data_IF_582252919259
#
_entry.id   IF_582252919259
#
_cell.length_a   1.000
_cell.length_b   1.000
_cell.length_c   1.000
_cell.angle_alpha   90.00
_cell.angle_beta   90.00
_cell.angle_gamma   90.00
#
_symmetry.space_group_name_H-M   'P 1'
#
loop_
_entity.id
_entity.type
_entity.pdbx_description
1 polymer ?
#
# COMPACT_ATOMS: atom_id res chain seq x y z
N UNK A 1 8.80 -4.08 16.07
CA UNK A 1 7.06 -4.65 15.45
C UNK A 1 8.02 -5.82 14.61
N UNK A 2 7.28 -6.99 14.49
CA UNK A 2 7.77 -8.18 14.03
C UNK A 2 8.32 -8.31 12.48
N UNK A 3 7.58 -7.89 11.89
CA UNK A 3 7.44 -7.15 10.64
C UNK A 3 8.73 -6.16 10.41
N UNK A 4 9.23 -5.20 10.70
CA UNK A 4 10.14 -4.25 10.69
C UNK A 4 11.39 -5.63 10.85
N UNK A 5 11.28 -6.24 12.28
CA UNK A 5 12.39 -6.79 12.86
C UNK A 5 12.66 -8.45 11.47
N UNK A 6 12.24 -8.88 11.07
CA UNK A 6 12.03 -10.09 9.95
C UNK A 6 12.94 -9.56 9.10
N UNK A 7 12.32 -7.98 8.52
CA UNK A 7 12.97 -7.39 6.96
C UNK A 7 14.41 -6.72 7.09
N UNK A 8 14.46 -6.38 8.63
CA UNK A 8 15.93 -5.69 9.18
C UNK A 8 16.91 -6.65 9.30
N UNK A 9 16.72 -8.17 9.78
CA UNK A 9 17.53 -9.32 9.85
C UNK A 9 17.26 -9.75 8.30
N UNK A 10 16.26 -9.97 7.62
CA UNK A 10 16.94 -10.53 6.26
C UNK A 10 17.86 -9.41 5.52
N UNK A 11 18.12 -8.33 5.57
CA UNK A 11 18.54 -7.14 5.02
C UNK A 11 20.38 -7.47 5.68
N UNK A 12 20.47 -8.27 7.11
CA UNK A 12 21.96 -8.79 7.24
C UNK A 12 22.49 -9.41 6.49
N UNK A 13 21.88 -10.31 5.34
CA UNK A 13 22.19 -11.54 5.20
C UNK A 13 21.95 -10.68 2.83
N UNK A 14 21.43 -10.48 2.81
CA UNK A 14 20.98 -9.98 1.49
C UNK A 14 20.41 -8.20 1.05
N UNK A 15 21.29 -8.24 -0.26
CA UNK A 15 21.20 -6.54 -0.73
C UNK A 15 19.28 -6.54 -1.23
N UNK A 16 18.63 -7.74 -1.49
CA UNK A 16 17.54 -7.51 -1.72
C UNK A 16 16.24 -8.58 -1.66
N UNK A 17 15.57 -8.07 -1.43
CA UNK A 17 13.88 -8.91 -0.67
C UNK A 17 12.90 -8.99 -1.84
N UNK A 18 12.21 -10.18 -1.84
CA UNK A 18 11.21 -10.43 -2.43
C UNK A 18 10.02 -10.76 -0.95
N UNK A 19 9.11 -9.82 -0.79
CA UNK A 19 8.78 -9.87 0.23
C UNK A 19 7.20 -10.49 0.10
N UNK A 20 6.50 -11.81 1.01
CA UNK A 20 5.16 -12.30 0.38
C UNK A 20 4.47 -12.21 2.28
N UNK A 21 3.37 -12.05 2.62
CA UNK A 21 2.62 -12.17 3.42
C UNK A 21 2.30 -13.29 3.70
N UNK A 22 2.12 -14.09 4.77
CA UNK A 22 1.06 -15.15 5.20
C UNK A 22 -0.17 -15.29 4.25
N UNK A 23 -1.08 -14.15 3.93
CA UNK A 23 -2.32 -13.97 3.26
C UNK A 23 -1.75 -13.81 1.29
N UNK A 24 -0.91 -13.80 1.37
CA UNK A 24 -0.63 -13.44 0.29
C UNK A 24 0.00 -14.40 -0.87
N UNK A 25 -0.65 -14.41 -2.29
CA UNK A 25 -0.50 -15.82 -2.88
C UNK A 25 -0.09 -15.21 -3.89
N UNK A 26 1.41 -15.70 -4.37
CA UNK A 26 1.67 -14.94 -5.53
C UNK A 26 1.72 -15.93 -6.50
N UNK A 27 2.01 -15.27 -7.73
CA UNK A 27 1.84 -16.39 -9.53
C UNK A 27 2.98 -16.51 -9.50
N UNK A 28 3.51 -17.54 -10.19
CA UNK A 28 4.71 -17.86 -10.48
C UNK A 28 5.74 -16.64 -11.83
N UNK A 29 4.89 -16.18 -12.26
CA UNK A 29 5.48 -14.73 -12.68
C UNK A 29 6.37 -13.94 -12.00
N UNK A 30 5.32 -13.79 -10.69
CA UNK A 30 5.94 -12.69 -9.65
C UNK A 30 7.60 -13.01 -9.43
N UNK A 31 8.02 -13.63 -9.10
CA UNK A 31 9.52 -14.26 -8.63
C UNK A 31 10.45 -13.86 -9.79
N UNK A 32 10.14 -13.93 -11.50
CA UNK A 32 11.00 -13.47 -12.32
C UNK A 32 10.79 -12.33 -12.55
N UNK A 33 9.83 -11.59 -12.39
CA UNK A 33 9.24 -10.08 -12.24
C UNK A 33 10.28 -9.56 -11.07
N UNK A 34 10.36 -9.75 -10.13
CA UNK A 34 11.35 -9.12 -8.85
C UNK A 34 12.26 -9.49 -9.20
N UNK A 35 12.80 -10.55 -9.70
CA UNK A 35 14.46 -11.03 -9.62
C UNK A 35 14.69 -9.66 -11.26
N UNK A 36 14.30 -9.84 -12.05
CA UNK A 36 14.59 -8.58 -13.24
C UNK A 36 15.07 -7.22 -13.02
N UNK A 37 13.87 -7.25 -12.23
CA UNK A 37 13.80 -5.68 -12.21
C UNK A 37 14.74 -5.28 -10.53
N UNK A 38 14.90 -6.38 -9.65
CA UNK A 38 15.67 -5.75 -8.76
C UNK A 38 17.33 -5.82 -9.27
N UNK A 39 17.38 -6.48 -10.08
CA UNK A 39 18.95 -6.43 -10.73
C UNK A 39 19.37 -5.09 -11.41
N UNK A 40 17.72 -4.80 -12.38
CA UNK A 40 17.61 -3.72 -13.75
C UNK A 40 17.96 -2.69 -12.71
N UNK A 41 17.55 -2.34 -11.86
CA UNK A 41 16.76 -0.74 -10.16
C UNK A 41 17.72 -1.42 -9.63
N UNK A 42 19.01 -2.02 -9.10
CA UNK A 42 19.75 -2.04 -8.37
C UNK A 42 20.52 -0.74 -8.12
N UNK A 43 20.85 0.18 -8.62
CA UNK A 43 21.72 1.56 -8.31
C UNK A 43 20.86 2.61 -8.78
N UNK A 44 19.83 2.47 -9.22
CA UNK A 44 18.96 3.35 -9.36
C UNK A 44 17.73 3.85 -8.06
N UNK A 45 18.82 5.17 -7.52
CA UNK A 45 17.93 5.43 -5.87
C UNK A 45 16.17 6.11 -6.19
N UNK A 46 15.80 5.98 -7.53
CA UNK A 46 14.59 7.24 -7.77
C UNK A 46 13.53 5.77 -7.34
N UNK A 47 13.81 4.35 -7.64
CA UNK A 47 12.94 3.59 -7.07
C UNK A 47 12.96 2.77 -6.02
N UNK A 48 11.92 3.08 -5.31
CA UNK A 48 11.94 2.88 -3.92
C UNK A 48 11.26 1.12 -3.36
N UNK A 49 10.30 0.77 -4.67
CA UNK A 49 9.55 -0.72 -4.38
C UNK A 49 9.32 -1.20 -5.50
N UNK A 50 9.43 -2.58 -5.88
CA UNK A 50 8.24 -2.92 -6.49
C UNK A 50 7.25 -3.87 -6.20
N UNK A 51 6.02 -3.41 -6.39
CA UNK A 51 4.70 -3.69 -5.93
C UNK A 51 4.63 -5.23 -6.96
N UNK A 52 4.12 -6.54 -6.41
CA UNK A 52 3.62 -7.20 -7.12
C UNK A 52 2.13 -7.28 -7.37
N UNK A 53 1.49 -6.47 -6.93
CA UNK A 53 -0.35 -6.13 -7.03
C UNK A 53 -0.33 -5.31 -7.84
N UNK A 54 -1.19 -5.05 -8.86
CA UNK A 54 -2.34 -4.16 -9.43
C UNK A 54 -3.33 -4.39 -8.93
N UNK A 55 -4.06 -3.16 -8.40
CA UNK A 55 -5.41 -3.07 -8.02
C UNK A 55 -6.37 -2.98 -8.73
N UNK A 56 -5.91 -2.22 -10.31
CA UNK A 56 -7.09 -2.06 -11.26
C UNK A 56 -7.18 -3.91 -11.91
N UNK A 57 -6.22 -4.76 -11.76
CA UNK A 57 -6.12 -6.04 -12.38
C UNK A 57 -5.13 -6.02 -13.62
N UNK A 58 -5.83 -5.16 -14.60
CA UNK A 58 -4.98 -4.47 -15.84
C UNK A 58 -5.14 -3.88 -16.03
N UNK A 59 -3.30 -2.86 -16.28
CA UNK A 59 -3.57 -1.44 -17.04
C UNK A 59 -3.52 -1.28 -18.26
N UNK A 60 -4.54 -0.89 -19.08
CA UNK A 60 -4.07 -0.83 -20.66
C UNK A 60 -3.74 0.30 -20.86
N UNK A 61 -3.53 1.39 -20.46
CA UNK A 61 -3.50 2.73 -20.72
C UNK A 61 -1.34 2.79 -20.62
N UNK A 62 -0.50 1.74 -20.47
CA UNK A 62 0.65 1.31 -20.46
C UNK A 62 0.84 0.30 -21.47
N UNK A 63 1.84 0.63 -22.49
CA UNK A 63 2.12 -0.53 -23.38
C UNK A 63 3.25 -1.62 -23.07
N UNK A 64 4.04 -1.43 -21.85
CA UNK A 64 4.98 -1.87 -21.33
C UNK A 64 4.08 -2.77 -20.43
N UNK A 65 5.00 -4.09 -19.59
CA UNK A 65 4.97 -4.96 -18.79
C UNK A 65 4.67 -4.43 -17.06
N UNK A 66 5.03 -3.17 -17.19
CA UNK A 66 5.02 -2.38 -15.63
C UNK A 66 5.24 -0.57 -15.79
N UNK A 67 4.78 -0.10 -15.24
CA UNK A 67 4.81 1.32 -14.83
C UNK A 67 5.12 2.13 -13.59
N UNK A 68 5.33 2.94 -13.57
CA UNK A 68 5.63 3.54 -11.99
C UNK A 68 4.66 4.80 -11.41
N UNK A 69 4.28 4.44 -10.34
CA UNK A 69 3.82 5.06 -9.63
C UNK A 69 4.12 5.91 -8.42
N UNK A 70 3.31 7.03 -7.94
CA UNK A 70 3.96 7.32 -6.49
C UNK A 70 2.49 6.39 -5.33
N UNK A 71 2.18 5.35 -5.80
CA UNK A 71 0.94 4.40 -5.27
C UNK A 71 1.08 2.69 -5.96
N UNK A 72 1.03 2.26 -4.68
CA UNK A 72 1.30 0.83 -5.08
C UNK A 72 1.04 -0.26 -3.66
N UNK A 73 0.75 -1.48 -3.86
CA UNK A 73 0.31 -2.37 -3.33
C UNK A 73 1.71 -2.76 -1.99
N UNK A 74 2.02 -2.99 -0.90
CA UNK A 74 2.59 -3.99 -0.23
C UNK A 74 2.43 -5.84 0.09
N UNK A 75 1.20 -6.31 -0.59
CA UNK A 75 0.75 -7.17 -0.70
C UNK A 75 1.70 -7.84 -2.07
N UNK A 76 2.89 -8.63 -1.40
CA UNK A 76 3.50 -9.16 -2.34
C UNK A 76 4.55 -8.27 -3.21
N UNK A 77 5.83 -8.13 -2.97
CA UNK A 77 6.87 -6.92 -3.02
C UNK A 77 8.04 -7.13 -3.16
N UNK A 78 8.62 -6.25 -3.65
CA UNK A 78 10.12 -6.59 -3.19
C UNK A 78 10.78 -5.21 -3.16
N UNK A 79 12.36 -4.90 -2.30
CA UNK A 79 12.74 -3.68 -2.28
C UNK A 79 14.39 -4.12 -2.58
N UNK A 80 15.08 -3.36 -1.95
CA UNK A 80 16.27 -3.10 -1.71
C UNK A 80 17.02 -2.52 -0.38
N UNK A 81 18.27 -3.50 -0.29
CA UNK A 81 18.55 -2.87 1.48
C UNK A 81 18.60 -1.45 1.29
N UNK A 82 19.24 -0.61 0.06
CA UNK A 82 19.17 0.65 0.36
C UNK A 82 18.07 1.17 0.64
N UNK A 83 16.75 1.27 0.04
CA UNK A 83 15.95 1.61 0.01
C UNK A 83 15.07 1.16 1.73
N UNK A 84 15.31 0.38 2.08
CA UNK A 84 15.23 -0.24 3.56
C UNK A 84 15.61 1.03 4.78
N UNK A 85 17.23 1.00 4.21
CA UNK A 85 17.65 2.14 5.65
C UNK A 85 17.22 3.31 5.36
N UNK A 86 16.78 3.84 4.35
CA UNK A 86 16.74 4.81 4.33
C UNK A 86 15.68 5.75 5.04
N UNK A 87 14.79 5.13 5.44
CA UNK A 87 13.62 5.05 5.96
C UNK A 87 13.45 5.36 7.64
N UNK A 88 13.44 6.61 7.87
CA UNK A 88 13.07 6.95 9.57
C UNK A 88 12.17 6.55 9.80
N UNK A 89 12.29 5.34 10.65
CA UNK A 89 11.34 4.92 11.20
C UNK A 89 10.58 5.83 12.88
N UNK A 90 11.49 6.92 13.17
CA UNK A 90 11.39 7.48 14.32
C UNK A 90 10.49 8.42 13.79
N UNK A 91 9.97 9.20 12.42
CA UNK A 91 9.29 9.93 11.75
C UNK A 91 10.16 11.77 12.84
N UNK A 92 11.76 11.59 12.52
CA UNK A 92 12.03 12.71 13.17
C UNK A 92 12.11 14.36 12.12
N UNK A 93 11.44 13.80 10.68
CA UNK A 93 11.24 14.92 9.59
C UNK A 93 9.93 15.83 10.16
N UNK A 94 9.17 15.39 11.09
CA UNK A 94 8.32 15.96 11.45
C UNK A 94 8.60 17.17 12.53
N UNK A 95 9.65 17.27 13.05
CA UNK A 95 10.24 18.41 13.74
C UNK A 95 10.81 19.64 12.45
N UNK A 96 10.67 19.20 11.33
CA UNK A 96 10.73 20.45 10.09
C UNK A 96 10.15 21.01 9.63
N UNK A 97 9.48 22.24 9.90
CA UNK A 97 8.67 22.53 9.25
C UNK A 97 8.45 23.13 7.70
N UNK A 98 9.91 23.08 7.36
CA UNK A 98 9.80 22.53 5.43
C UNK A 98 8.97 21.56 5.39
N UNK A 99 9.66 20.73 5.41
CA UNK A 99 8.86 18.83 5.32
C UNK A 99 7.58 19.04 5.24
N UNK A 100 6.95 19.49 6.80
CA UNK A 100 5.97 19.98 7.03
C UNK A 100 4.93 20.17 6.16
N UNK A 101 5.15 22.14 5.50
CA UNK A 101 4.70 22.36 4.21
C UNK A 101 4.57 21.27 2.93
N UNK A 102 5.80 21.31 2.70
CA UNK A 102 5.73 20.74 1.27
C UNK A 102 4.95 19.13 1.11
N UNK A 103 4.98 18.57 2.23
CA UNK A 103 3.89 17.12 2.20
C UNK A 103 2.59 17.38 2.31
N UNK A 104 2.38 18.75 3.07
CA UNK A 104 1.13 19.17 3.09
C UNK A 104 0.05 19.69 1.59
N UNK A 105 1.19 20.23 1.23
CA UNK A 105 1.21 21.00 -0.46
C UNK A 105 0.64 19.79 -1.32
N UNK A 106 1.87 18.53 -1.32
CA UNK A 106 1.26 17.78 -2.34
C UNK A 106 0.73 16.34 -2.14
N UNK A 107 0.17 16.45 -0.45
CA UNK A 107 -0.80 15.62 -0.12
C UNK A 107 -1.95 15.47 0.77
N UNK A 108 -1.64 16.94 0.85
CA UNK A 108 -2.93 17.27 1.51
C UNK A 108 -3.10 17.26 3.38
N UNK A 109 -3.37 17.84 3.77
CA UNK A 109 -3.42 18.34 5.53
C UNK A 109 -4.03 16.97 6.21
N UNK A 110 -5.14 16.12 5.60
CA UNK A 110 -5.24 14.89 6.45
C UNK A 110 -3.94 13.83 6.19
N UNK A 111 -3.26 13.90 5.41
CA UNK A 111 -1.62 12.72 5.42
C UNK A 111 -1.02 12.80 6.43
N UNK A 112 -0.72 14.11 6.63
CA UNK A 112 0.01 14.92 7.92
C UNK A 112 -0.74 15.12 8.86
N UNK A 113 -1.52 15.25 9.36
CA UNK A 113 -2.45 15.07 10.70
C UNK A 113 -2.03 13.29 11.27
N UNK A 114 -1.95 12.84 9.76
CA UNK A 114 -2.10 10.84 10.21
C UNK A 114 -0.99 11.18 10.59
N UNK A 115 0.27 11.71 10.29
CA UNK A 115 1.40 11.34 10.63
C UNK A 115 1.75 12.12 11.85
N UNK A 116 1.14 13.42 12.07
CA UNK A 116 1.34 13.60 13.45
C UNK A 116 1.05 12.73 14.77
N UNK A 117 -0.17 12.10 13.99
CA UNK A 117 -0.98 11.52 15.44
C UNK A 117 -0.19 10.08 15.49
N UNK A 118 0.68 9.71 14.50
CA UNK A 118 1.61 8.03 14.50
C UNK A 118 2.65 8.66 15.35
N UNK A 119 3.27 9.48 15.13
CA UNK A 119 4.38 9.98 15.61
C UNK A 119 4.26 10.53 17.62
N UNK A 120 3.14 10.94 17.75
CA UNK A 120 2.54 11.12 18.90
C UNK A 120 2.51 9.71 19.86
N UNK A 121 2.00 8.52 19.20
CA UNK A 121 1.93 7.38 19.50
C UNK A 121 3.49 6.83 19.47
N UNK A 122 4.45 6.61 18.93
CA UNK A 122 5.64 6.66 19.09
C UNK A 122 6.87 7.00 20.21
N UNK A 123 6.66 8.59 20.08
CA UNK A 123 6.80 9.01 21.30
C UNK A 123 6.65 8.78 23.11
N UNK A 124 4.80 8.19 22.91
CA UNK A 124 4.62 7.43 24.18
C UNK A 124 5.35 6.29 24.56
N UNK A 125 6.19 5.78 23.01
CA UNK A 125 6.58 4.19 23.22
C UNK A 125 5.04 2.98 23.09
N UNK A 126 4.13 3.53 22.43
CA UNK A 126 2.98 3.23 22.48
C UNK A 126 3.72 2.10 21.01
N UNK A 127 3.20 0.50 21.26
CA UNK A 127 3.31 -0.21 20.07
C UNK A 127 3.05 -0.07 18.82
N UNK A 128 3.62 0.31 17.62
CA UNK A 128 2.92 0.55 16.27
C UNK A 128 2.50 -0.90 15.85
N UNK A 129 1.08 -1.22 15.02
CA UNK A 129 0.98 -2.21 14.27
C UNK A 129 1.03 -2.08 12.65
N UNK A 130 1.78 -0.93 12.28
CA UNK A 130 2.38 -0.87 10.91
C UNK A 130 3.11 -0.31 10.63
N UNK A 131 3.86 -0.45 9.88
CA UNK A 131 5.31 0.36 9.40
C UNK A 131 5.02 1.26 8.09
N UNK A 132 4.16 0.54 7.31
CA UNK A 132 3.71 1.50 5.57
C UNK A 132 3.81 2.78 6.00
N UNK A 133 3.34 3.40 7.08
CA UNK A 133 3.68 5.08 6.80
C UNK A 133 4.54 5.73 6.96
N UNK A 134 5.73 4.66 8.01
CA UNK A 134 6.52 5.76 7.58
C UNK A 134 7.47 5.54 6.56
N UNK A 135 7.28 4.04 5.92
CA UNK A 135 8.11 3.85 4.51
C UNK A 135 7.14 4.83 3.39
N UNK A 136 6.09 4.77 3.28
CA UNK A 136 5.55 5.97 1.92
C UNK A 136 5.92 7.32 2.59
N UNK A 137 6.32 7.67 3.68
CA UNK A 137 6.30 9.07 3.71
C UNK A 137 8.17 9.15 3.37
N UNK A 138 8.70 8.53 3.88
CA UNK A 138 9.96 8.27 3.25
C UNK A 138 9.63 8.36 1.72
N UNK A 139 9.50 7.21 1.31
CA UNK A 139 9.26 7.78 -0.35
C UNK A 139 8.92 9.02 -1.02
N UNK A 140 7.49 9.78 -0.31
CA UNK A 140 7.42 10.82 -0.77
C UNK A 140 8.25 12.33 -0.27
N UNK A 141 9.13 11.89 0.81
CA UNK A 141 10.44 12.78 1.70
C UNK A 141 11.45 12.65 0.25
N UNK A 142 11.79 11.55 -0.71
CA UNK A 142 12.67 11.48 -1.59
C UNK A 142 12.14 11.39 -2.86
N UNK A 143 11.19 11.40 -3.45
CA UNK A 143 10.40 11.74 -5.11
C UNK A 143 10.29 9.91 -5.46
N UNK A 144 10.53 9.12 -4.50
CA UNK A 144 10.41 7.94 -5.18
C UNK A 144 9.47 7.44 -5.48
N UNK A 145 9.62 6.15 -6.34
CA UNK A 145 8.56 5.52 -7.66
C UNK A 145 8.60 4.22 -6.91
N UNK A 146 7.27 3.48 -7.40
CA UNK A 146 7.24 2.12 -7.13
C UNK A 146 6.76 1.61 -8.62
N UNK A 147 7.58 0.30 -8.82
CA UNK A 147 7.19 -0.09 -10.28
C UNK A 147 6.11 -1.18 -9.98
N UNK A 148 5.10 -0.80 -10.54
CA UNK A 148 3.38 -1.95 -10.41
C UNK A 148 3.51 -2.72 -11.96
N UNK A 149 3.02 -3.71 -11.66
CA UNK A 149 2.97 -4.10 -13.12
C UNK A 149 1.29 -3.96 -13.62
N UNK A 150 1.84 -4.13 -15.12
CA UNK A 150 0.87 -4.23 -16.07
C UNK A 150 -0.70 -4.85 -15.72
N UNK A 151 -0.31 -6.45 -15.41
CA UNK A 151 -1.24 -7.02 -14.96
C UNK A 151 -1.09 -7.64 -13.48
N UNK A 152 -2.11 -7.56 -12.53
CA UNK A 152 -1.67 -8.29 -11.49
C UNK A 152 -1.25 -9.50 -11.05
N UNK A 153 -0.15 -9.83 -10.42
CA UNK A 153 0.82 -11.15 -9.87
C UNK A 153 0.23 -11.12 -8.20
N UNK A 154 -0.28 -10.82 -7.56
CA UNK A 154 -0.17 -11.13 -6.05
C UNK A 154 -2.05 -11.33 -6.12
N UNK A 155 -2.47 -12.38 -5.38
CA UNK A 155 -3.60 -12.65 -4.98
C UNK A 155 -3.76 -12.75 -3.49
N UNK A 156 -4.40 -11.30 -2.71
CA UNK A 156 -4.41 -11.32 -1.59
C UNK A 156 -5.70 -12.55 -0.90
N UNK A 157 -5.22 -13.00 0.24
CA UNK A 157 -7.05 -14.26 0.70
C UNK A 157 -6.88 -13.92 1.79
N UNK A 158 -6.69 -13.14 2.21
CA UNK A 158 -6.67 -12.92 4.11
C UNK A 158 -8.59 -12.29 4.70
N UNK A 159 -9.26 -11.66 3.62
CA UNK A 159 -10.36 -11.48 3.76
C UNK A 159 -11.02 -12.88 4.34
N UNK A 160 -10.41 -13.62 5.17
CA UNK A 160 -11.70 -14.42 6.36
C UNK A 160 -12.48 -13.91 7.03
N UNK A 161 -13.60 -14.94 7.29
CA UNK A 161 -13.89 -14.48 8.48
C UNK A 161 -13.16 -14.04 9.97
N UNK A 162 -11.59 -14.58 10.04
CA UNK A 162 -11.01 -14.66 11.03
C UNK A 162 -9.80 -14.34 11.02
N UNK A 163 -10.06 -13.34 9.70
CA UNK A 163 -8.39 -12.75 9.17
C UNK A 163 -7.51 -11.69 10.24
N UNK A 164 -6.87 -12.33 11.03
CA UNK A 164 -5.87 -11.46 11.86
C UNK A 164 -5.56 -9.99 11.60
N UNK A 165 -5.46 -9.45 10.18
CA UNK A 165 -5.44 -8.06 10.00
C UNK A 165 -6.73 -7.45 9.18
N UNK A 166 -7.41 -8.50 9.47
CA UNK A 166 -8.93 -7.88 8.74
C UNK A 166 -10.22 -7.21 10.24
N UNK A 167 -10.21 -5.94 10.35
CA UNK A 167 -11.48 -5.13 11.10
C UNK A 167 -12.40 -5.38 10.92
N UNK A 168 -12.93 -6.10 9.72
CA UNK A 168 -14.01 -6.46 9.23
C UNK A 168 -14.62 -7.59 8.81
N UNK A 169 -14.90 -8.72 9.48
CA UNK A 169 -15.34 -10.07 8.34
C UNK A 169 -15.67 -9.55 7.02
N UNK A 170 -16.11 -10.28 5.87
CA UNK A 170 -16.43 -10.35 4.89
C UNK A 170 -17.57 -9.60 4.39
N UNK A 171 -17.92 -10.36 5.96
CA UNK A 171 -19.67 -10.02 5.87
C UNK A 171 -19.69 -8.51 6.07
N UNK A 172 -19.05 -7.77 6.25
CA UNK A 172 -19.45 -6.21 6.49
C UNK A 172 -18.56 -5.32 5.55
N UNK A 173 -17.49 -5.64 4.68
CA UNK A 173 -16.97 -5.09 3.75
C UNK A 173 -17.69 -5.00 2.50
N UNK A 174 -17.43 -3.44 2.08
CA UNK A 174 -18.44 -3.42 0.64
C UNK A 174 -17.86 -4.01 -0.59
N UNK A 175 -18.74 -4.46 -1.68
CA UNK A 175 -18.07 -5.34 -2.67
C UNK A 175 -17.04 -4.59 -3.25
N UNK A 176 -16.89 -3.52 -3.44
CA UNK A 176 -15.60 -2.35 -4.27
C UNK A 176 -14.02 -2.88 -3.66
N UNK A 177 -14.42 -3.12 -2.28
CA UNK A 177 -12.87 -3.55 -1.18
C UNK A 177 -12.79 -4.78 -1.45
N UNK A 178 -13.94 -5.87 -1.40
CA UNK A 178 -14.08 -7.79 -1.35
C UNK A 178 -12.91 -7.34 -2.77
N UNK A 179 -13.55 -7.16 -3.75
CA UNK A 179 -13.03 -7.64 -4.95
C UNK A 179 -11.46 -7.19 -5.41
N UNK A 180 -10.62 -6.51 -4.25
CA UNK A 180 -9.66 -6.23 -4.15
C UNK A 180 -8.81 -7.61 -4.00
N UNK A 181 -9.44 -8.32 -2.56
CA UNK A 181 -9.29 -9.31 -2.12
C UNK A 181 -9.33 -10.54 -3.41
N UNK A 182 -8.68 -11.58 -3.33
CA UNK A 182 -9.09 -12.78 -4.40
C UNK A 182 -8.96 -12.29 -5.53
N UNK A 183 -8.32 -10.71 -6.14
CA UNK A 183 -8.38 -10.89 -7.58
C UNK A 183 -7.60 -11.76 -8.41
N UNK A 184 -7.67 -12.11 -9.79
CA UNK A 184 -7.17 -12.58 -10.42
C UNK A 184 -5.65 -12.24 -11.07
N UNK A 185 -4.53 -13.58 -11.04
CA UNK A 185 -3.60 -13.27 -11.27
C UNK A 185 -3.32 -13.39 -12.81
N UNK A 186 -2.23 -12.99 -13.51
CA UNK A 186 -1.68 -13.48 -14.91
C UNK A 186 -0.61 -13.68 -15.41
N UNK A 187 -0.18 -14.88 -16.34
CA UNK A 187 0.88 -14.61 -17.05
C UNK A 187 1.51 -13.49 -17.36
N UNK A 188 2.99 -13.48 -17.32
CA UNK A 188 3.56 -12.50 -18.18
C UNK A 188 5.29 -13.55 -19.00
N UNK A 189 4.82 -12.52 -20.19
CA UNK A 189 5.93 -12.64 -20.85
C UNK A 189 7.29 -12.20 -20.24
N UNK A 190 8.52 -13.47 -20.61
CA UNK A 190 10.12 -12.58 -20.62
C UNK A 190 10.81 -12.61 -21.95
N UNK A 191 11.26 -11.86 -21.87
CA UNK A 191 12.24 -10.68 -20.94
C UNK A 191 11.18 -9.79 -21.03
N UNK A 192 11.28 -8.77 -19.75
CA UNK A 192 10.24 -7.93 -19.40
C UNK A 192 10.29 -6.35 -21.06
N UNK A 193 9.21 -6.03 -21.15
CA UNK A 193 9.11 -4.53 -21.95
C UNK A 193 9.23 -3.63 -21.41
N UNK A 194 10.25 -3.07 -21.01
CA UNK A 194 10.71 -2.24 -20.24
C UNK A 194 10.38 -0.58 -20.30
N UNK A 195 9.71 0.36 -19.99
CA UNK A 195 9.57 1.76 -20.13
C UNK A 195 10.55 2.68 -20.39
N UNK A 196 10.73 3.16 -21.23
CA UNK A 196 11.54 4.05 -21.58
C UNK A 196 12.08 5.38 -20.23
N UNK A 197 10.91 5.71 -19.90
CA UNK A 197 10.84 7.01 -18.95
C UNK A 197 10.38 6.27 -17.39
N UNK A 198 11.37 7.33 -16.77
CA UNK A 198 10.91 6.63 -15.35
C UNK A 198 10.05 8.13 -14.91
N UNK A 199 8.96 8.20 -14.88
CA UNK A 199 8.23 8.75 -14.26
C UNK A 199 6.88 8.73 -13.97
N UNK A 200 6.16 9.14 -12.60
CA UNK A 200 5.36 8.78 -12.26
C UNK A 200 3.83 8.87 -13.12
N UNK A 201 3.03 7.43 -12.68
CA UNK A 201 1.97 7.57 -13.90
C UNK A 201 0.83 7.93 -12.93
N UNK A 202 0.11 9.37 -13.43
CA UNK A 202 -0.75 10.35 -12.45
C UNK A 202 -2.12 9.36 -12.90
N UNK A 203 -2.35 8.84 -14.33
CA UNK A 203 -3.29 8.78 -14.54
C UNK A 203 -3.63 7.15 -13.38
N UNK A 204 -2.64 6.30 -13.47
CA UNK A 204 -3.10 5.20 -12.57
C UNK A 204 -3.25 5.56 -10.96
N UNK A 205 -2.49 6.72 -10.48
CA UNK A 205 -3.21 7.05 -9.34
C UNK A 205 -4.15 7.41 -9.20
N UNK A 206 -4.85 8.72 -9.98
CA UNK A 206 -6.25 8.76 -10.24
C UNK A 206 -7.05 7.49 -10.29
N UNK A 207 -7.36 6.43 -10.41
CA UNK A 207 -7.86 5.22 -10.77
C UNK A 207 -7.53 4.60 -9.75
N UNK A 208 -6.80 4.48 -8.90
CA UNK A 208 -6.77 3.83 -7.67
C UNK A 208 -7.28 4.60 -6.27
N UNK A 209 -6.87 5.63 -6.59
CA UNK A 209 -7.33 6.87 -5.26
C UNK A 209 -9.20 6.70 -5.37
N UNK A 210 -9.82 6.90 -6.61
CA UNK A 210 -10.93 6.57 -6.55
C UNK A 210 -11.65 4.66 -6.55
N UNK A 211 -10.69 4.00 -6.75
CA UNK A 211 -10.66 2.54 -5.91
C UNK A 211 -10.97 2.79 -4.65
N UNK A 212 -9.63 3.38 -4.22
CA UNK A 212 -9.68 3.42 -2.66
C UNK A 212 -10.63 4.15 -1.82
N UNK A 213 -11.46 5.21 -2.77
CA UNK A 213 -12.07 6.49 -2.50
C UNK A 213 -11.08 7.25 -1.88
N UNK A 214 -9.84 7.66 -2.29
CA UNK A 214 -8.85 8.45 -1.31
C UNK A 214 -9.65 10.13 -2.58
N UNK A 215 -10.25 10.95 -1.65
CA UNK A 215 -10.24 12.31 -2.66
C UNK A 215 -11.78 12.17 -2.93
N UNK A 216 -12.14 10.90 -2.63
CA UNK A 216 -13.89 11.05 -3.29
C UNK A 216 -14.75 10.79 -2.40
N UNK A 217 -15.36 11.73 -1.24
CA UNK A 217 -16.20 11.77 -0.17
C UNK A 217 -17.46 11.14 -0.79
N UNK A 218 -18.21 11.42 -2.18
CA UNK A 218 -19.30 10.47 -2.51
C UNK A 218 -19.02 9.05 -2.08
N UNK A 219 -18.11 8.60 -2.97
CA UNK A 219 -17.56 7.10 -2.92
C UNK A 219 -17.49 6.56 -1.50
N UNK A 220 -16.59 7.02 -0.63
CA UNK A 220 -16.71 6.87 0.67
C UNK A 220 -18.36 6.86 1.39
N UNK A 221 -18.97 7.60 0.92
CA UNK A 221 -20.62 7.81 1.88
C UNK A 221 -20.98 6.20 1.35
N UNK A 222 -21.31 6.06 0.09
CA UNK A 222 -22.15 5.22 -0.54
C UNK A 222 -21.17 3.61 0.08
N UNK A 223 -20.05 3.86 0.58
CA UNK A 223 -19.38 2.51 0.95
C UNK A 223 -19.87 2.11 1.90
N UNK A 224 -20.12 3.32 3.00
CA UNK A 224 -20.32 3.37 4.84
C UNK A 224 -21.64 3.18 4.74
N UNK A 225 -22.74 3.55 3.36
CA UNK A 225 -23.94 3.08 4.11
C UNK A 225 -24.43 1.66 3.22
N UNK A 226 -23.60 0.82 1.86
CA UNK A 226 -23.74 -0.17 2.08
C UNK A 226 -22.81 -1.39 3.46
N UNK A 227 -21.80 -0.60 4.13
CA UNK A 227 -21.49 -1.55 5.07
C UNK A 227 -22.20 -1.25 6.19
N UNK A 228 -23.33 -0.53 6.50
CA UNK A 228 -24.41 -0.03 7.44
C UNK A 228 -25.28 -1.03 7.16
N UNK A 229 -25.82 -1.14 5.87
CA UNK A 229 -26.90 -1.87 5.02
C UNK A 229 -26.53 -3.48 5.22
N UNK A 230 -25.13 -4.23 5.31
CA UNK A 230 -24.78 -5.28 5.77
C UNK A 230 -24.82 -5.83 7.26
N UNK A 231 -24.41 -4.30 8.28
CA UNK A 231 -24.63 -4.84 9.60
C UNK A 231 -26.02 -4.48 10.08
N UNK A 232 -26.48 -4.46 9.30
CA UNK A 232 -28.32 -4.18 9.84
C UNK A 232 -28.37 -5.89 9.33
N UNK A 233 -28.32 -6.08 8.21
CA UNK A 233 -29.12 -7.43 7.57
C UNK A 233 -28.57 -8.62 8.30
N UNK A 234 -27.05 -8.49 8.79
CA UNK A 234 -26.65 -9.46 10.01
C UNK A 234 -26.65 -9.29 11.08
N UNK A 235 -27.18 -8.29 11.54
CA UNK A 235 -27.98 -7.95 13.21
C UNK A 235 -26.67 -7.30 13.69
N UNK A 236 -25.77 -7.02 13.42
CA UNK A 236 -24.38 -6.12 14.40
C UNK A 236 -24.95 -4.70 14.08
N UNK A 237 -25.89 -4.47 15.38
CA UNK A 237 -26.13 -2.91 15.41
C UNK A 237 -25.17 -2.99 16.96
N UNK A 238 -24.94 -3.17 17.30
CA UNK A 238 -24.01 -2.82 18.63
C UNK A 238 -22.35 -1.65 17.90
N UNK A 239 -22.21 -2.65 16.74
CA UNK A 239 -20.83 -2.08 15.78
C UNK A 239 -20.93 -0.37 15.44
N UNK A 240 -22.90 -0.26 15.21
CA UNK A 240 -23.24 0.57 14.21
C UNK A 240 -23.21 1.63 15.46
N UNK A 241 -24.05 1.87 16.26
CA UNK A 241 -23.73 2.68 17.94
C UNK A 241 -22.17 2.85 18.05
N UNK A 242 -22.10 2.15 17.96
CA UNK A 242 -20.07 2.75 18.38
C UNK A 242 -19.39 3.54 17.48
N UNK A 243 -19.69 3.05 16.13
CA UNK A 243 -19.41 4.07 14.84
C UNK A 243 -19.90 5.15 15.25
N UNK A 244 -20.94 5.54 15.20
CA UNK A 244 -21.80 6.83 15.54
C UNK A 244 -21.12 7.46 16.72
N UNK A 245 -21.00 6.92 17.67
CA UNK A 245 -20.47 7.40 18.95
C UNK A 245 -18.62 7.99 18.64
N UNK A 246 -18.45 7.65 18.29
CA UNK A 246 -16.74 7.73 18.02
C UNK A 246 -16.52 9.11 16.72
N UNK A 247 -17.77 9.04 15.86
CA UNK A 247 -17.80 10.58 14.93
C UNK A 247 -18.66 11.47 15.59
N UNK A 248 -19.44 11.59 16.75
CA UNK A 248 -19.89 12.81 17.55
C UNK A 248 -18.31 12.78 19.02
N UNK A 249 -17.59 11.91 18.27
CA UNK A 249 -16.35 12.82 19.88
C UNK A 249 -15.26 12.74 19.05
N UNK A 250 -15.29 13.41 17.63
CA UNK A 250 -14.05 13.66 16.20
C UNK A 250 -14.10 15.13 16.36
#
# INVERSE_FOLDING_TARGET
MRVYSGISWAFEHVDRLAIIEDDCVPSLPFFKFCEELLEKYKDDERIDMISGMNNLGIYEETPYDYFFSTAGSIWGWATWKRAWNSIDFNMEYINDKDAERLITNLHGKSLYKRVRTMHKKLKRGERLTSWSLQKGMNMFLNSGLIVVPKKNLITNVGLTENGANSLSSIKFTPRAMCQIYYMKTYDLDFPLKHPKYIINDVEFKKKLDRLMGNGHPCVRFFRTIESITYRIIYGDFKSIFKGLKRRIQQ
#
